data_IF_886070437375
#
_entry.id   IF_886070437375
#
_cell.length_a   1.000
_cell.length_b   1.000
_cell.length_c   1.000
_cell.angle_alpha   90.00
_cell.angle_beta   90.00
_cell.angle_gamma   90.00
#
_symmetry.space_group_name_H-M   'P 1'
#
loop_
_entity.id
_entity.type
_entity.pdbx_description
1 polymer ?
#
# COMPACT_ATOMS: atom_id res chain seq x y z
N UNK A 1 -0.59 -17.08 8.97
CA UNK A 1 -0.55 -15.94 8.08
C UNK A 1 -0.99 -14.37 8.91
N UNK A 2 -2.65 -14.93 8.65
CA UNK A 2 -3.36 -13.90 9.15
C UNK A 2 -2.99 -13.27 10.91
N UNK A 3 -2.77 -14.24 11.86
CA UNK A 3 -2.38 -13.67 12.93
C UNK A 3 -1.07 -12.92 12.99
N UNK A 4 0.03 -13.63 12.15
CA UNK A 4 1.11 -12.39 11.96
C UNK A 4 0.87 -10.95 11.76
N UNK A 5 -0.01 -11.44 10.40
CA UNK A 5 -0.48 -9.96 9.81
C UNK A 5 -1.13 -9.05 10.99
N UNK A 6 -2.12 -9.61 11.57
CA UNK A 6 -2.44 -8.66 12.92
C UNK A 6 -1.93 -8.24 13.66
N UNK A 7 -0.71 -9.08 14.43
CA UNK A 7 0.01 -9.11 15.24
C UNK A 7 1.08 -7.79 14.80
N UNK A 8 1.46 -7.81 13.89
CA UNK A 8 1.83 -6.48 13.21
C UNK A 8 1.59 -5.54 13.59
N UNK A 9 0.51 -5.20 12.58
CA UNK A 9 -0.25 -4.06 11.99
C UNK A 9 -1.17 -3.24 13.39
N UNK A 10 -1.40 -4.22 14.26
CA UNK A 10 -2.91 -3.75 15.22
C UNK A 10 -2.09 -2.65 16.23
N UNK A 11 -0.81 -3.13 16.66
CA UNK A 11 -0.14 -2.67 17.89
C UNK A 11 0.31 -0.72 17.65
N UNK A 12 0.47 -0.70 16.83
CA UNK A 12 0.82 0.99 15.63
C UNK A 12 -0.82 1.77 15.22
N UNK A 13 -1.57 0.27 14.65
CA UNK A 13 -2.90 1.12 14.89
C UNK A 13 -4.27 1.73 16.20
N UNK A 14 -3.82 0.55 17.24
CA UNK A 14 -4.07 0.93 18.71
C UNK A 14 -3.57 2.29 18.94
N UNK A 15 -2.26 2.13 18.70
CA UNK A 15 -1.47 3.79 19.55
C UNK A 15 -2.24 4.87 19.04
N UNK A 16 -2.51 4.98 17.48
CA UNK A 16 -2.79 6.07 16.81
C UNK A 16 -3.97 6.25 17.27
N UNK A 17 -5.09 5.02 17.15
CA UNK A 17 -6.84 5.73 17.95
C UNK A 17 -6.37 5.83 19.15
N UNK A 18 -5.76 5.63 20.26
CA UNK A 18 -5.01 6.62 21.69
C UNK A 18 -4.66 7.99 21.48
N UNK A 19 -4.07 8.07 20.65
CA UNK A 19 -3.40 9.46 20.41
C UNK A 19 -4.44 10.13 19.95
N UNK A 20 -5.61 10.05 19.49
CA UNK A 20 -6.63 10.81 18.55
C UNK A 20 -7.76 10.96 19.76
N UNK A 21 -7.86 10.37 20.56
CA UNK A 21 -8.20 10.25 22.20
C UNK A 21 -7.21 11.44 22.84
N UNK A 22 -6.39 11.47 22.94
CA UNK A 22 -5.62 12.55 23.56
C UNK A 22 -5.20 13.73 22.84
N UNK A 23 -4.76 13.70 21.75
CA UNK A 23 -4.55 15.16 20.94
C UNK A 23 -5.57 16.30 21.50
N UNK A 24 -6.40 16.57 21.36
CA UNK A 24 -7.58 17.33 21.90
C UNK A 24 -7.17 17.82 23.46
N UNK A 25 -6.56 17.07 24.39
CA UNK A 25 -6.30 17.37 25.90
C UNK A 25 -4.73 18.09 25.81
N UNK A 26 -3.88 17.97 24.66
CA UNK A 26 -2.81 18.59 25.38
C UNK A 26 -2.40 19.81 24.26
N UNK A 27 -3.33 20.23 23.81
CA UNK A 27 -3.09 21.96 22.98
C UNK A 27 -4.44 23.32 22.99
N UNK A 28 -4.06 24.02 22.66
CA UNK A 28 -5.12 25.14 22.17
C UNK A 28 -5.30 25.57 20.98
N UNK A 29 -6.53 25.94 20.31
CA UNK A 29 -5.95 26.90 19.14
C UNK A 29 -8.07 27.17 18.82
N UNK A 30 -8.34 28.48 18.07
CA UNK A 30 -9.49 29.01 17.79
C UNK A 30 -10.30 27.85 17.16
N UNK A 31 -9.92 26.87 16.49
CA UNK A 31 -10.56 25.69 16.00
C UNK A 31 -10.64 24.61 16.70
N UNK A 32 -10.10 24.37 17.89
CA UNK A 32 -9.11 23.42 18.20
C UNK A 32 -10.08 22.12 18.75
N UNK A 33 -11.87 22.51 19.23
CA UNK A 33 -12.29 21.46 19.74
C UNK A 33 -13.41 21.03 18.35
N UNK A 34 -14.10 22.33 17.71
CA UNK A 34 -14.42 21.84 16.00
C UNK A 34 -13.56 20.92 15.12
N UNK A 35 -12.31 21.16 14.72
CA UNK A 35 -11.66 20.13 14.40
C UNK A 35 -11.34 18.57 15.16
N UNK A 36 -11.10 18.67 16.20
CA UNK A 36 -10.63 17.79 16.90
C UNK A 36 -11.34 17.06 17.79
N UNK A 37 -12.75 17.68 18.36
CA UNK A 37 -13.88 16.89 19.28
C UNK A 37 -14.66 15.69 18.35
N UNK A 38 -14.85 15.81 17.59
CA UNK A 38 -15.69 15.13 16.75
C UNK A 38 -14.95 13.80 16.64
N UNK A 39 -13.86 13.80 15.71
CA UNK A 39 -13.00 12.70 15.62
C UNK A 39 -12.70 11.77 17.29
N UNK A 40 -11.64 12.67 18.21
CA UNK A 40 -11.95 12.26 19.38
C UNK A 40 -13.50 11.26 20.26
N UNK A 41 -14.24 12.15 19.86
CA UNK A 41 -15.88 11.25 20.62
C UNK A 41 -15.80 10.23 19.94
N UNK A 42 -15.61 9.90 18.87
CA UNK A 42 -15.86 9.20 17.83
C UNK A 42 -14.74 8.03 18.14
N UNK A 43 -13.73 8.09 18.04
CA UNK A 43 -13.18 7.37 18.59
C UNK A 43 -13.23 6.70 20.42
N UNK A 44 -13.47 7.85 21.52
CA UNK A 44 -14.16 6.94 22.50
C UNK A 44 -14.80 6.02 22.30
N UNK A 45 -16.19 6.52 21.96
CA UNK A 45 -16.68 5.82 21.25
C UNK A 45 -17.06 4.01 20.60
N UNK A 46 -16.00 4.49 19.68
CA UNK A 46 -16.00 3.32 18.47
C UNK A 46 -14.67 2.71 18.11
N UNK A 47 -13.84 2.85 19.14
CA UNK A 47 -12.66 2.41 18.86
C UNK A 47 -12.07 0.95 18.51
N UNK A 48 -12.97 -0.14 19.34
CA UNK A 48 -13.40 -1.30 18.61
C UNK A 48 -13.59 -1.40 17.28
N UNK A 49 -13.83 -0.69 16.86
CA UNK A 49 -14.21 -0.52 15.24
C UNK A 49 -13.02 -1.08 14.52
N UNK A 50 -11.59 0.27 14.65
CA UNK A 50 -10.44 -0.18 14.12
C UNK A 50 -9.77 -1.53 14.83
N UNK A 51 -9.95 -2.02 15.67
CA UNK A 51 -9.15 -3.17 15.73
C UNK A 51 -9.98 -4.10 15.42
N UNK A 52 -11.39 -4.18 14.95
CA UNK A 52 -12.22 -5.29 14.69
C UNK A 52 -11.96 -5.23 12.65
N UNK A 53 -11.21 -3.86 12.45
CA UNK A 53 -10.69 -3.99 10.78
C UNK A 53 -12.20 -4.07 10.41
N UNK A 54 -12.97 -3.25 10.72
CA UNK A 54 -14.41 -3.22 10.74
C UNK A 54 -14.79 -1.35 9.96
N UNK A 55 -14.49 -0.25 10.34
CA UNK A 55 -14.58 0.92 10.17
C UNK A 55 -14.77 1.55 8.93
N UNK A 56 -14.69 0.58 8.14
CA UNK A 56 -15.07 0.82 6.37
C UNK A 56 -16.54 1.28 6.37
N UNK A 57 -17.44 -0.27 7.27
CA UNK A 57 -18.52 -0.65 7.23
C UNK A 57 -19.63 1.11 8.33
N UNK A 58 -18.97 1.39 9.19
CA UNK A 58 -19.32 2.64 9.37
C UNK A 58 -19.54 3.58 8.66
N UNK A 59 -20.51 4.63 8.90
CA UNK A 59 -20.91 5.84 8.68
C UNK A 59 -19.78 6.51 8.84
N UNK A 60 -19.09 7.73 8.21
CA UNK A 60 -18.26 8.43 8.15
C UNK A 60 -18.31 9.38 9.04
N UNK A 61 -19.62 9.44 9.72
CA UNK A 61 -19.71 10.58 10.68
C UNK A 61 -19.63 9.75 12.25
N UNK A 62 -19.53 8.84 12.43
CA UNK A 62 -19.61 7.61 13.09
C UNK A 62 -17.72 7.04 13.45
N UNK A 63 -17.22 7.01 12.05
CA UNK A 63 -15.80 6.88 12.10
C UNK A 63 -15.23 7.64 13.58
N UNK A 64 -14.05 6.37 13.80
CA UNK A 64 -13.19 7.17 14.53
C UNK A 64 -11.78 7.81 13.44
N UNK A 65 -11.63 7.44 13.11
CA UNK A 65 -10.61 7.93 11.79
C UNK A 65 -10.45 7.89 10.51
N UNK A 66 -11.05 8.62 9.99
CA UNK A 66 -11.59 8.71 8.70
C UNK A 66 -10.78 8.24 7.02
N UNK A 67 -9.52 7.46 7.32
CA UNK A 67 -8.26 7.23 6.84
C UNK A 67 -8.36 5.86 7.08
N UNK A 68 -8.94 5.29 8.17
CA UNK A 68 -8.73 3.91 8.86
C UNK A 68 -9.69 2.69 7.97
N UNK A 69 -10.39 2.44 7.66
CA UNK A 69 -11.55 2.33 6.13
C UNK A 69 -10.25 1.32 5.00
N UNK A 70 -9.49 2.22 5.26
CA UNK A 70 -8.41 1.19 3.82
C UNK A 70 -7.81 0.09 4.89
N UNK A 71 -7.14 0.71 5.96
CA UNK A 71 -6.69 -0.60 7.07
C UNK A 71 -7.63 -1.62 6.94
N UNK A 72 -8.73 -1.58 7.23
CA UNK A 72 -9.77 -2.47 7.73
C UNK A 72 -10.27 -3.06 6.40
N UNK A 73 -10.27 -2.30 5.07
CA UNK A 73 -10.73 -2.73 3.94
C UNK A 73 -9.23 -3.79 3.59
N UNK A 74 -8.12 -3.50 3.57
CA UNK A 74 -6.70 -4.32 3.27
C UNK A 74 -6.48 -5.68 4.29
N UNK A 75 -7.12 -5.90 5.52
CA UNK A 75 -7.64 -6.81 6.33
C UNK A 75 -8.47 -8.04 5.65
N UNK A 76 -9.39 -7.18 5.22
CA UNK A 76 -10.08 -7.78 4.76
C UNK A 76 -10.39 -8.59 3.66
N UNK A 77 -9.68 -7.76 2.54
CA UNK A 77 -9.35 -8.19 1.25
C UNK A 77 -7.82 -9.44 1.48
N UNK A 78 -6.97 -8.96 2.60
CA UNK A 78 -6.06 -10.12 2.83
C UNK A 78 -6.69 -11.60 3.18
N UNK A 79 -7.97 -11.49 3.99
CA UNK A 79 -8.68 -12.55 4.32
C UNK A 79 -8.89 -13.45 3.16
N UNK A 80 -9.54 -12.47 2.28
CA UNK A 80 -10.61 -13.29 0.92
C UNK A 80 -9.37 -13.57 -0.22
N UNK A 81 -7.89 -12.57 -0.47
CA UNK A 81 -7.35 -13.17 -1.09
C UNK A 81 -6.63 -14.38 -0.67
N UNK A 82 -6.74 -14.80 0.25
CA UNK A 82 -6.03 -16.58 0.27
C UNK A 82 -7.07 -17.68 0.09
N UNK A 83 -8.05 -17.45 -0.39
CA UNK A 83 -8.94 -18.76 -0.80
C UNK A 83 -8.58 -17.99 -2.42
N UNK A 84 -9.21 -17.12 -3.06
CA UNK A 84 -8.53 -16.99 -3.99
C UNK A 84 -7.79 -16.97 -4.50
N UNK A 85 -6.33 -17.13 -4.01
CA UNK A 85 -4.94 -17.26 -4.20
C UNK A 85 -4.42 -18.92 -4.58
N UNK A 86 -5.17 -19.66 -3.31
CA UNK A 86 -5.40 -21.07 -3.75
C UNK A 86 -5.94 -21.39 -4.51
N UNK A 87 -7.39 -21.03 -5.10
CA UNK A 87 -8.29 -21.26 -6.28
C UNK A 87 -7.25 -20.96 -7.55
N UNK A 88 -6.46 -19.79 -7.28
CA UNK A 88 -5.82 -19.42 -9.02
C UNK A 88 -4.27 -20.23 -9.38
N UNK A 89 -3.92 -20.91 -8.06
CA UNK A 89 -2.70 -22.09 -8.25
C UNK A 89 -3.25 -23.25 -8.66
N UNK A 90 -4.44 -23.56 -7.95
CA UNK A 90 -5.55 -24.90 -8.73
C UNK A 90 -5.83 -24.85 -9.75
N UNK A 91 -6.44 -23.79 -10.72
CA UNK A 91 -7.12 -23.54 -11.93
C UNK A 91 -7.27 -22.26 -11.83
N UNK A 92 -6.09 -21.30 -12.82
CA UNK A 92 -5.58 -20.18 -13.02
C UNK A 92 -6.96 -19.79 -14.31
N UNK A 93 -6.94 -19.81 -15.11
CA UNK A 93 -8.03 -19.85 -16.18
C UNK A 93 -9.74 -19.71 -15.92
N UNK A 94 -9.74 -20.61 -15.17
CA UNK A 94 -11.64 -21.10 -14.06
C UNK A 94 -11.57 -19.71 -13.61
N UNK A 95 -10.16 -19.73 -12.49
CA UNK A 95 -10.30 -18.91 -11.23
C UNK A 95 -9.83 -16.97 -12.08
N UNK A 96 -9.10 -17.03 -13.35
CA UNK A 96 -9.17 -15.59 -13.58
C UNK A 96 -10.60 -14.76 -14.22
N UNK A 97 -11.20 -15.71 -15.07
CA UNK A 97 -12.72 -16.02 -15.53
C UNK A 97 -13.62 -15.32 -14.05
N UNK A 98 -13.39 -15.73 -13.08
CA UNK A 98 -14.55 -15.38 -11.75
C UNK A 98 -13.83 -14.11 -11.35
N UNK A 99 -12.33 -13.75 -11.51
CA UNK A 99 -11.51 -12.19 -10.76
C UNK A 99 -11.82 -11.17 -11.64
N UNK A 100 -11.82 -11.49 -12.77
CA UNK A 100 -12.64 -10.76 -14.09
C UNK A 100 -14.40 -10.28 -13.92
N UNK A 101 -14.96 -11.16 -13.53
CA UNK A 101 -16.56 -11.24 -13.93
C UNK A 101 -16.82 -10.11 -12.22
N UNK A 102 -15.68 -10.83 -11.34
CA UNK A 102 -16.53 -9.72 -9.68
C UNK A 102 -15.88 -8.35 -10.39
N UNK A 103 -14.83 -8.65 -10.57
CA UNK A 103 -14.07 -6.90 -11.25
C UNK A 103 -15.14 -6.02 -11.94
N UNK A 104 -15.58 -6.61 -13.08
CA UNK A 104 -16.87 -6.23 -13.67
C UNK A 104 -18.18 -5.95 -12.98
N UNK A 105 -18.66 -6.74 -12.46
CA UNK A 105 -19.59 -6.61 -11.97
C UNK A 105 -19.29 -5.46 -10.31
N UNK A 106 -18.34 -5.04 -9.89
CA UNK A 106 -18.21 -4.50 -8.79
C UNK A 106 -17.77 -2.80 -9.33
N UNK A 107 -17.31 -2.82 -10.47
CA UNK A 107 -17.38 -1.62 -11.40
C UNK A 107 -18.50 -1.26 -11.52
N UNK A 108 -19.38 -2.47 -12.58
CA UNK A 108 -20.78 -1.78 -12.54
C UNK A 108 -21.08 -1.04 -11.23
N UNK A 109 -21.56 -1.94 -10.68
CA UNK A 109 -22.33 -1.50 -8.94
C UNK A 109 -21.68 -0.06 -8.55
N UNK A 110 -20.45 0.46 -9.00
CA UNK A 110 -20.00 1.32 -8.31
C UNK A 110 -20.38 2.88 -9.53
N UNK A 111 -20.29 2.27 -10.66
CA UNK A 111 -21.24 3.28 -11.91
C UNK A 111 -22.61 3.34 -11.57
N UNK A 112 -23.16 2.28 -11.27
CA UNK A 112 -24.82 2.49 -11.54
C UNK A 112 -24.64 3.19 -9.71
N UNK A 113 -24.71 3.21 -8.82
CA UNK A 113 -24.25 3.52 -7.12
C UNK A 113 -24.26 5.54 -8.29
N UNK A 114 -23.03 5.53 -8.59
CA UNK A 114 -23.29 7.29 -8.72
C UNK A 114 -23.66 7.81 -9.78
N UNK A 115 -24.03 6.87 -11.00
CA UNK A 115 -25.09 7.65 -11.69
C UNK A 115 -26.62 7.47 -10.50
N UNK A 116 -26.85 6.47 -10.60
CA UNK A 116 -28.32 6.90 -9.55
C UNK A 116 -28.31 7.87 -8.63
N UNK A 117 -27.25 8.13 -8.01
CA UNK A 117 -27.14 9.56 -7.36
C UNK A 117 -26.66 10.57 -7.42
N UNK A 118 -26.11 11.00 -8.82
CA UNK A 118 -26.26 12.02 -9.21
C UNK A 118 -24.64 12.56 -8.82
N UNK A 119 -23.77 11.80 -8.33
CA UNK A 119 -22.51 11.80 -7.14
C UNK A 119 -21.22 12.27 -8.09
N UNK A 120 -20.58 13.33 -7.77
CA UNK A 120 -19.37 13.25 -8.46
C UNK A 120 -18.27 12.31 -8.26
N UNK A 121 -17.63 12.27 -9.98
CA UNK A 121 -16.59 11.83 -10.14
C UNK A 121 -15.36 11.04 -8.95
N UNK A 122 -15.42 12.26 -8.28
CA UNK A 122 -14.38 11.57 -6.87
C UNK A 122 -14.71 12.17 -5.81
N UNK A 123 -13.41 11.70 -4.70
CA UNK A 123 -13.83 12.76 -3.36
C UNK A 123 -13.16 13.94 -3.68
N UNK A 124 -13.91 15.18 -3.22
CA UNK A 124 -14.24 16.18 -2.97
C UNK A 124 -13.53 16.95 -1.82
N UNK A 125 -12.56 17.37 -1.46
CA UNK A 125 -12.02 17.86 -0.13
C UNK A 125 -12.26 19.25 -0.62
N UNK A 126 -12.63 19.86 -1.48
CA UNK A 126 -13.52 21.28 -1.38
C UNK A 126 -14.40 21.65 -2.83
N UNK A 127 -16.07 21.64 -2.35
CA UNK A 127 -16.73 21.62 -2.93
C UNK A 127 -18.24 22.44 -2.54
N UNK A 128 -18.71 23.14 -2.91
CA UNK A 128 -19.76 24.32 -3.11
C UNK A 128 -21.25 23.13 -2.43
N UNK A 129 -21.22 21.86 -2.84
CA UNK A 129 -22.63 21.25 -2.55
C UNK A 129 -22.06 19.95 -1.59
N UNK A 130 -21.51 20.28 -0.22
CA UNK A 130 -21.00 19.08 0.91
C UNK A 130 -21.49 18.11 0.56
N UNK A 131 -23.25 18.14 0.68
CA UNK A 131 -24.03 16.85 0.80
C UNK A 131 -24.01 16.02 -0.09
N UNK A 132 -23.71 16.04 -1.22
CA UNK A 132 -23.35 14.97 -2.56
C UNK A 132 -21.71 14.87 -1.97
N UNK A 133 -20.93 15.72 -1.59
CA UNK A 133 -19.88 15.12 -0.68
C UNK A 133 -19.48 13.85 -0.18
N UNK A 134 -20.43 14.17 0.63
CA UNK A 134 -20.67 13.30 1.95
C UNK A 134 -21.30 12.22 2.02
N UNK A 135 -22.96 12.22 0.67
CA UNK A 135 -23.01 10.84 0.00
C UNK A 135 -22.10 10.15 -0.62
N UNK A 136 -21.41 10.80 -1.30
CA UNK A 136 -19.94 9.80 -2.45
C UNK A 136 -19.38 9.36 -0.96
N UNK A 137 -18.37 9.46 -0.01
CA UNK A 137 -18.26 9.14 0.88
C UNK A 137 -18.65 7.89 1.34
N UNK A 138 -19.88 8.16 1.88
CA UNK A 138 -20.64 6.91 2.19
C UNK A 138 -20.97 6.04 1.39
N UNK A 139 -21.32 6.17 0.30
CA UNK A 139 -21.69 5.20 -0.72
C UNK A 139 -20.74 4.45 -1.96
N UNK A 140 -19.47 5.84 -1.57
CA UNK A 140 -18.38 5.07 -3.32
C UNK A 140 -17.04 5.42 -2.30
N UNK A 141 -16.79 6.14 -1.58
CA UNK A 141 -15.57 6.02 -1.29
C UNK A 141 -14.26 5.10 -0.31
N UNK A 142 -15.62 4.75 0.88
CA UNK A 142 -15.06 3.86 2.06
C UNK A 142 -16.28 2.94 1.75
N UNK A 143 -16.56 2.20 0.93
CA UNK A 143 -17.32 0.76 0.46
C UNK A 143 -16.49 0.45 -0.33
N UNK A 144 -15.87 -0.76 0.50
CA UNK A 144 -15.67 -2.23 -0.27
C UNK A 144 -15.34 -2.50 -1.58
N UNK A 145 -16.73 -2.86 -1.86
CA UNK A 145 -16.87 -3.12 -3.41
C UNK A 145 -15.89 -2.81 -4.51
N UNK A 146 -15.83 -0.98 -4.16
CA UNK A 146 -15.24 0.19 -5.05
C UNK A 146 -13.77 0.02 -5.32
N UNK A 147 -12.95 -0.69 -4.43
CA UNK A 147 -11.60 -1.13 -4.48
C UNK A 147 -11.48 -2.97 -4.89
N UNK A 148 -12.07 -3.75 -4.91
CA UNK A 148 -11.80 -4.66 -5.46
C UNK A 148 -10.90 -4.65 -7.03
N UNK A 149 -11.29 -4.03 -7.83
CA UNK A 149 -10.28 -3.94 -8.98
C UNK A 149 -8.85 -3.74 -8.93
N UNK A 150 -8.46 -2.89 -7.85
CA UNK A 150 -7.13 -2.69 -7.26
C UNK A 150 -6.76 -4.21 -6.53
N UNK A 151 -7.35 -4.51 -5.81
CA UNK A 151 -7.13 -5.81 -5.29
C UNK A 151 -7.18 -7.00 -6.30
N UNK A 152 -7.74 -7.29 -7.10
CA UNK A 152 -7.81 -8.07 -8.21
C UNK A 152 -6.60 -8.14 -9.25
N UNK A 153 -6.46 -6.98 -9.49
CA UNK A 153 -5.15 -6.48 -10.09
C UNK A 153 -3.93 -7.30 -9.51
N UNK A 154 -3.92 -6.47 -8.23
CA UNK A 154 -2.49 -6.89 -7.28
C UNK A 154 -2.71 -8.32 -7.28
N UNK A 155 -3.45 -9.34 -7.00
CA UNK A 155 -3.53 -10.71 -6.52
C UNK A 155 -3.50 -11.37 -7.99
N UNK A 156 -3.49 -10.94 -9.15
CA UNK A 156 -3.42 -11.50 -10.62
C UNK A 156 -1.86 -11.37 -10.93
N UNK A 157 -1.24 -10.19 -10.76
CA UNK A 157 -0.30 -9.86 -10.80
C UNK A 157 0.90 -10.58 -9.42
N UNK A 158 0.49 -10.47 -8.32
CA UNK A 158 1.44 -11.44 -7.56
C UNK A 158 1.44 -12.76 -7.47
N UNK A 159 0.25 -13.51 -8.29
CA UNK A 159 0.21 -14.86 -8.81
C UNK A 159 0.92 -15.04 -10.09
N UNK A 160 1.04 -13.93 -11.19
CA UNK A 160 1.88 -14.12 -12.58
C UNK A 160 3.34 -14.09 -12.16
N UNK A 161 4.05 -13.30 -10.87
CA UNK A 161 5.18 -13.13 -10.49
C UNK A 161 5.95 -14.06 -9.21
N UNK A 162 4.58 -15.23 -8.97
CA UNK A 162 5.51 -16.38 -8.29
C UNK A 162 5.46 -17.50 -9.14
N UNK A 163 4.40 -17.28 -9.93
CA UNK A 163 4.65 -18.63 -11.03
C UNK A 163 5.34 -19.13 -12.11
N UNK A 164 5.55 -17.29 -12.80
CA UNK A 164 5.96 -17.44 -14.17
C UNK A 164 7.77 -16.58 -13.43
N UNK A 165 8.65 -16.84 -14.03
CA UNK A 165 9.67 -16.28 -14.21
C UNK A 165 9.56 -14.76 -14.98
N UNK A 166 9.85 -13.59 -14.55
CA UNK A 166 9.77 -11.98 -14.84
C UNK A 166 9.87 -12.40 -16.66
N UNK A 167 8.75 -12.03 -16.93
CA UNK A 167 8.10 -12.27 -18.24
C UNK A 167 9.00 -10.82 -19.28
N UNK A 168 10.05 -10.97 -20.22
CA UNK A 168 11.08 -10.24 -20.61
C UNK A 168 9.98 -9.76 -21.79
N UNK A 169 9.64 -8.59 -22.29
CA UNK A 169 8.97 -8.17 -23.07
C UNK A 169 9.96 -7.56 -24.34
N UNK A 170 9.69 -7.08 -25.79
CA UNK A 170 10.22 -6.67 -26.98
C UNK A 170 10.04 -5.19 -26.51
N UNK A 171 10.99 -4.53 -27.11
CA UNK A 171 11.19 -3.02 -27.64
C UNK A 171 10.05 -2.26 -27.68
N UNK A 172 9.12 -2.82 -28.53
CA UNK A 172 8.02 -2.52 -29.14
C UNK A 172 6.86 -2.71 -27.79
N UNK A 173 6.20 -3.78 -27.33
CA UNK A 173 6.02 -4.25 -26.31
C UNK A 173 6.22 -3.18 -24.89
N UNK A 174 7.63 -2.65 -24.59
CA UNK A 174 7.82 -1.59 -23.53
C UNK A 174 7.55 -0.18 -24.24
N UNK A 175 7.56 0.08 -25.30
CA UNK A 175 6.86 1.76 -25.64
C UNK A 175 5.43 1.45 -25.35
N UNK A 176 5.03 0.92 -25.78
CA UNK A 176 3.43 0.38 -25.51
C UNK A 176 2.68 0.31 -24.70
N UNK A 177 3.03 -0.11 -23.68
CA UNK A 177 3.29 -0.54 -21.62
C UNK A 177 3.27 0.78 -21.17
N UNK A 178 4.16 1.10 -21.61
CA UNK A 178 4.65 2.57 -20.83
C UNK A 178 3.67 4.04 -21.21
N UNK A 179 3.39 3.71 -22.79
CA UNK A 179 2.19 4.35 -23.33
C UNK A 179 1.07 4.42 -22.86
N UNK A 180 0.36 2.90 -22.77
CA UNK A 180 -0.54 2.64 -22.15
C UNK A 180 -0.78 3.49 -20.52
N UNK A 181 0.02 2.34 -19.91
CA UNK A 181 -0.15 3.32 -18.73
C UNK A 181 -0.28 4.04 -17.87
N UNK A 182 1.32 4.95 -18.73
CA UNK A 182 1.18 6.85 -18.33
C UNK A 182 -0.47 7.06 -18.59
N UNK A 183 -0.93 6.89 -19.83
CA UNK A 183 -2.11 7.29 -20.33
C UNK A 183 -3.03 7.04 -19.36
N UNK A 184 -3.56 5.52 -18.87
CA UNK A 184 -4.31 5.25 -18.29
C UNK A 184 -4.31 6.03 -16.33
N UNK A 185 -2.77 6.51 -15.78
CA UNK A 185 -2.75 6.40 -14.71
C UNK A 185 -2.83 8.12 -14.77
N UNK A 186 -2.25 9.00 -16.07
CA UNK A 186 -2.90 10.63 -16.11
C UNK A 186 -4.18 10.70 -16.30
N UNK A 187 -4.98 9.80 -16.90
CA UNK A 187 -6.70 9.47 -17.62
C UNK A 187 -7.19 9.66 -15.56
N UNK A 188 -6.76 8.71 -14.89
CA UNK A 188 -7.02 8.74 -14.03
C UNK A 188 -6.88 9.80 -12.58
N UNK A 189 -5.85 10.65 -12.75
CA UNK A 189 -5.35 11.56 -12.26
C UNK A 189 -5.72 13.37 -12.74
N UNK A 190 -6.11 13.46 -14.21
CA UNK A 190 -6.50 14.91 -14.69
C UNK A 190 -7.63 14.77 -14.66
N UNK A 191 -8.22 13.32 -15.44
CA UNK A 191 -9.79 13.85 -16.09
C UNK A 191 -11.19 14.37 -15.29
N UNK A 192 -10.65 14.59 -14.04
CA UNK A 192 -11.62 15.00 -13.47
C UNK A 192 -11.41 16.51 -13.07
N UNK A 193 -10.24 17.29 -13.45
CA UNK A 193 -10.04 18.68 -13.36
C UNK A 193 -10.83 19.42 -13.56
N UNK A 194 -11.64 19.17 -14.80
CA UNK A 194 -12.69 20.50 -14.96
C UNK A 194 -14.07 20.48 -13.64
N UNK A 195 -13.93 19.80 -13.20
CA UNK A 195 -15.36 19.16 -12.24
C UNK A 195 -14.18 19.78 -11.11
N UNK A 196 -12.77 19.79 -10.44
CA UNK A 196 -12.17 20.49 -9.60
C UNK A 196 -12.09 22.35 -10.05
N UNK A 197 -12.15 22.14 -11.10
CA UNK A 197 -12.19 23.75 -10.92
C UNK A 197 -13.73 24.45 -10.81
N UNK A 198 -14.69 23.62 -10.72
CA UNK A 198 -16.10 23.79 -10.40
C UNK A 198 -17.23 23.85 -11.70
N UNK A 199 -16.62 23.30 -12.65
CA UNK A 199 -17.45 22.77 -13.88
C UNK A 199 -18.58 22.16 -13.14
N UNK A 200 -19.90 21.99 -14.41
CA UNK A 200 -20.85 20.66 -13.87
C UNK A 200 -20.76 19.57 -14.26
N UNK A 201 -20.47 18.36 -14.24
CA UNK A 201 -20.36 16.98 -14.20
C UNK A 201 -21.42 16.88 -14.84
N UNK A 202 -21.20 15.63 -16.20
CA UNK A 202 -22.29 14.73 -16.80
C UNK A 202 -21.89 13.76 -15.57
N UNK A 203 -23.47 13.04 -15.00
CA UNK A 203 -23.60 11.68 -14.70
C UNK A 203 -23.02 10.47 -15.28
N UNK A 204 -23.35 10.73 -16.47
CA UNK A 204 -22.34 9.40 -17.52
C UNK A 204 -21.00 9.22 -17.00
N UNK A 205 -20.44 10.62 -17.07
CA UNK A 205 -18.96 10.79 -17.03
C UNK A 205 -18.65 10.36 -15.81
N UNK A 206 -19.10 10.55 -14.68
CA UNK A 206 -19.24 10.80 -13.04
C UNK A 206 -19.22 9.16 -12.85
N UNK A 207 -19.97 8.17 -13.63
CA UNK A 207 -20.65 7.15 -13.05
C UNK A 207 -19.32 5.99 -13.77
N UNK A 208 -19.16 6.57 -15.28
CA UNK A 208 -17.97 5.26 -16.12
C UNK A 208 -16.64 6.03 -14.82
N UNK A 209 -16.02 7.47 -14.78
CA UNK A 209 -15.18 7.53 -14.18
C UNK A 209 -14.88 7.08 -13.01
N UNK A 210 -15.73 6.79 -11.72
CA UNK A 210 -15.99 6.63 -10.38
C UNK A 210 -15.99 4.92 -10.62
N UNK A 211 -16.83 4.08 -11.46
CA UNK A 211 -16.17 2.78 -11.49
C UNK A 211 -14.78 2.20 -12.49
N UNK A 212 -14.16 2.75 -12.81
CA UNK A 212 -13.04 2.82 -13.54
C UNK A 212 -11.61 3.07 -13.26
N UNK A 213 -11.96 4.74 -12.96
CA UNK A 213 -10.57 5.06 -12.46
C UNK A 213 -9.18 3.77 -11.52
N UNK A 214 -9.77 3.31 -10.46
CA UNK A 214 -8.78 3.32 -9.39
C UNK A 214 -8.45 1.72 -10.03
N UNK A 215 -9.19 0.96 -10.56
CA UNK A 215 -8.55 -0.27 -11.84
C UNK A 215 -7.28 0.19 -12.38
N UNK A 216 -7.70 1.85 -13.61
CA UNK A 216 -6.77 2.23 -14.77
C UNK A 216 -5.98 2.60 -13.97
N UNK A 217 -5.91 3.07 -12.72
CA UNK A 217 -4.55 3.57 -12.11
C UNK A 217 -3.65 2.31 -11.58
N UNK A 218 -4.63 1.19 -11.06
CA UNK A 218 -3.93 0.57 -10.60
C UNK A 218 -3.18 -0.71 -11.78
N UNK A 219 -3.68 -0.42 -12.91
CA UNK A 219 -2.99 -1.51 -14.00
C UNK A 219 -1.96 -0.89 -14.79
N UNK A 220 -1.65 0.52 -14.79
CA UNK A 220 -0.52 1.47 -14.75
C UNK A 220 0.62 0.96 -13.68
N UNK A 221 0.19 1.06 -12.80
CA UNK A 221 1.26 0.29 -11.48
C UNK A 221 1.46 -0.59 -11.79
N UNK A 222 0.69 -1.89 -12.15
CA UNK A 222 1.20 -3.35 -12.21
C UNK A 222 2.25 -3.52 -13.29
N UNK A 223 2.17 -2.38 -14.52
CA UNK A 223 3.27 -2.23 -15.45
C UNK A 223 4.11 -1.75 -15.06
N UNK A 224 4.27 -0.90 -14.15
CA UNK A 224 5.52 -0.37 -13.50
C UNK A 224 6.16 -1.64 -12.71
N UNK A 225 5.49 -2.80 -11.92
CA UNK A 225 6.00 -3.33 -11.21
C UNK A 225 6.35 -5.11 -12.01
N UNK A 226 5.88 -4.80 -13.28
CA UNK A 226 6.24 -6.09 -13.63
C UNK A 226 7.66 -5.51 -14.35
N UNK A 227 7.90 -4.68 -14.60
CA UNK A 227 9.14 -4.28 -15.45
C UNK A 227 10.39 -4.22 -13.97
N UNK A 228 10.09 -3.45 -12.36
CA UNK A 228 10.67 -3.85 -12.06
C UNK A 228 11.02 -5.27 -12.13
N UNK A 229 10.46 -6.37 -11.83
CA UNK A 229 10.64 -7.19 -11.29
C UNK A 229 11.31 -8.02 -12.59
N UNK A 230 11.23 -7.72 -14.00
CA UNK A 230 12.19 -8.26 -15.37
C UNK A 230 13.22 -7.09 -15.46
N UNK A 231 13.64 -6.95 -14.40
CA UNK A 231 14.46 -5.65 -14.15
C UNK A 231 14.57 -4.93 -15.63
N UNK A 232 13.36 -4.60 -16.70
CA UNK A 232 13.63 -3.76 -17.64
C UNK A 232 12.85 -2.43 -17.41
N UNK A 233 12.95 -1.47 -15.62
CA UNK A 233 12.40 -0.47 -15.69
C UNK A 233 12.64 0.41 -15.80
N UNK A 234 14.70 0.20 -15.79
CA UNK A 234 15.86 1.04 -16.37
C UNK A 234 15.83 2.12 -15.58
N UNK A 235 16.12 3.34 -15.75
CA UNK A 235 16.24 4.30 -14.54
C UNK A 235 15.14 4.31 -13.45
N UNK A 236 13.45 4.23 -13.95
CA UNK A 236 12.48 4.03 -12.86
C UNK A 236 12.72 2.80 -12.01
N UNK A 237 13.08 2.00 -12.29
CA UNK A 237 13.82 0.30 -11.34
C UNK A 237 14.71 0.74 -11.00
N UNK A 238 15.55 1.36 -11.00
CA UNK A 238 17.05 1.53 -10.06
C UNK A 238 16.72 2.41 -9.12
N UNK A 239 15.75 3.77 -8.97
CA UNK A 239 15.52 4.82 -8.23
C UNK A 239 14.62 3.76 -7.74
N UNK A 240 13.39 3.20 -7.77
CA UNK A 240 12.10 2.80 -6.80
C UNK A 240 13.49 1.29 -5.75
N UNK A 241 14.44 1.01 -7.00
CA UNK A 241 15.05 -0.20 -5.93
C UNK A 241 16.00 0.12 -5.22
N UNK A 242 16.25 1.41 -4.48
CA UNK A 242 17.54 2.14 -4.27
C UNK A 242 17.48 1.86 -2.81
N UNK A 243 18.68 1.66 -2.07
CA UNK A 243 18.52 1.09 -0.88
C UNK A 243 18.26 2.65 0.14
N UNK A 244 18.38 3.49 -0.41
CA UNK A 244 18.25 5.05 0.24
C UNK A 244 16.37 5.35 0.78
N UNK A 245 15.61 4.31 0.15
CA UNK A 245 14.15 4.30 0.09
C UNK A 245 14.06 3.55 1.12
N UNK A 246 15.00 2.41 1.34
CA UNK A 246 14.32 1.19 2.41
C UNK A 246 14.21 1.56 3.80
N UNK A 247 14.65 2.84 4.66
CA UNK A 247 14.32 3.01 5.69
C UNK A 247 12.97 3.78 5.33
N UNK A 248 12.57 4.71 4.70
CA UNK A 248 11.26 5.45 4.20
C UNK A 248 10.19 4.84 4.03
N UNK A 249 10.53 3.35 3.38
CA UNK A 249 9.63 2.10 3.36
C UNK A 249 8.84 1.25 3.80
N UNK A 250 9.78 1.91 5.37
CA UNK A 250 9.33 0.65 7.08
C UNK A 250 8.92 1.57 7.44
N UNK A 251 9.06 2.64 7.61
CA UNK A 251 8.18 3.80 8.14
C UNK A 251 6.69 4.26 7.28
N UNK A 252 7.03 3.75 6.00
CA UNK A 252 5.72 4.72 5.51
C UNK A 252 4.32 3.88 5.81
N UNK A 253 4.11 3.05 6.54
CA UNK A 253 3.16 2.24 7.45
C UNK A 253 2.26 3.58 8.40
N UNK A 254 3.29 3.88 9.28
CA UNK A 254 3.42 4.64 10.53
C UNK A 254 2.86 6.11 9.99
N UNK A 255 4.05 6.40 9.15
CA UNK A 255 3.62 7.64 8.31
C UNK A 255 2.27 7.87 7.74
N UNK A 256 1.54 6.83 6.95
CA UNK A 256 0.15 6.93 6.78
C UNK A 256 -0.68 6.54 7.63
N UNK A 257 -0.40 5.88 8.71
CA UNK A 257 -1.61 6.38 10.31
C UNK A 257 -1.31 7.67 10.89
N UNK A 258 -0.19 7.93 11.19
CA UNK A 258 -0.21 9.24 11.45
C UNK A 258 -0.14 10.34 11.25
N UNK A 259 0.00 11.02 9.91
CA UNK A 259 -0.41 11.77 9.23
C UNK A 259 -1.23 12.85 9.16
N UNK A 260 -2.63 12.01 9.66
CA UNK A 260 -3.89 13.36 9.88
C UNK A 260 -3.60 14.03 11.29
N UNK A 261 -2.81 13.41 12.34
CA UNK A 261 -2.86 14.34 13.45
C UNK A 261 -2.25 15.32 13.25
N UNK A 262 -0.88 15.66 12.56
CA UNK A 262 0.06 17.11 12.38
C UNK A 262 -1.03 17.60 11.20
N UNK A 263 -1.43 17.18 10.55
CA UNK A 263 -2.58 18.11 9.69
C UNK A 263 -4.04 18.76 10.43
N UNK A 264 -4.54 17.74 11.54
CA UNK A 264 -5.63 18.09 12.11
C UNK A 264 -4.98 19.27 13.34
N UNK A 265 -4.05 18.93 13.72
CA UNK A 265 -3.24 20.30 14.85
C UNK A 265 -3.11 21.43 13.51
N UNK A 266 -2.72 21.39 12.97
CA UNK A 266 -2.44 22.82 12.20
C UNK A 266 -3.59 23.07 11.95
N UNK A 267 -4.71 22.40 10.91
CA UNK A 267 -6.12 23.38 10.72
C UNK A 267 -6.62 23.83 12.30
N UNK A 268 -6.49 23.25 12.91
CA UNK A 268 -7.21 23.81 14.39
C UNK A 268 -6.29 24.61 15.16
N UNK A 269 -4.97 24.82 14.99
CA UNK A 269 -4.23 25.65 15.20
C UNK A 269 -4.27 27.19 14.06
N UNK A 270 -4.66 27.30 13.20
CA UNK A 270 -4.76 27.90 12.18
C UNK A 270 -5.78 29.46 12.70
N UNK A 271 -5.44 30.48 13.02
CA UNK A 271 -6.18 31.82 13.86
C UNK A 271 -6.06 33.13 12.61
N UNK A 272 -5.66 32.43 11.59
CA UNK A 272 -6.24 33.63 9.93
C UNK A 272 -6.47 32.82 8.65
N UNK A 273 -7.35 33.31 7.71
CA UNK A 273 -7.11 32.68 6.64
C UNK A 273 -5.89 32.61 5.77
N UNK A 274 -5.54 31.70 5.40
CA UNK A 274 -3.90 31.79 4.18
C UNK A 274 -4.78 31.86 3.15
N UNK A 275 -3.90 32.22 1.70
CA UNK A 275 -4.26 31.66 0.29
C UNK A 275 -4.03 30.57 0.47
N UNK A 276 -5.30 29.97 -0.86
CA UNK A 276 -4.93 28.92 -1.48
C UNK A 276 -3.88 28.72 -2.71
N UNK A 277 -2.33 28.92 -2.54
CA UNK A 277 -1.76 28.83 -3.88
C UNK A 277 -0.67 27.84 -3.75
N UNK A 278 -0.30 27.83 -4.63
CA UNK A 278 0.37 26.60 -5.21
C UNK A 278 1.78 26.79 -4.03
N UNK A 279 2.20 27.93 -4.10
CA UNK A 279 3.91 27.77 -3.44
C UNK A 279 3.26 27.43 -2.06
N UNK A 280 2.34 28.08 -1.35
CA UNK A 280 1.98 27.91 0.10
C UNK A 280 1.48 26.86 0.23
N UNK A 281 0.52 25.66 -0.90
CA UNK A 281 0.79 24.48 -0.54
C UNK A 281 1.88 23.45 -0.40
N UNK A 282 2.42 23.44 -1.45
CA UNK A 282 3.55 22.78 -1.00
C UNK A 282 4.82 22.79 -0.26
N UNK A 283 5.07 24.24 0.35
CA UNK A 283 5.60 24.26 1.90
C UNK A 283 4.40 23.84 3.00
N UNK A 284 3.45 23.89 2.79
CA UNK A 284 2.49 23.25 3.73
C UNK A 284 2.60 21.49 3.97
N UNK A 285 2.94 21.34 2.65
CA UNK A 285 2.63 19.61 2.35
C UNK A 285 4.09 19.20 2.56
N UNK A 286 5.80 19.91 2.61
CA UNK A 286 6.56 19.26 3.06
C UNK A 286 6.77 19.59 4.57
N UNK A 287 6.27 20.41 5.00
CA UNK A 287 6.42 20.77 6.33
C UNK A 287 5.41 19.45 7.10
N UNK A 288 4.21 19.20 6.52
CA UNK A 288 3.06 18.09 7.43
C UNK A 288 4.28 16.91 7.51
N UNK A 289 4.49 16.43 5.65
CA UNK A 289 4.99 15.07 5.42
C UNK A 289 6.40 14.60 6.84
N UNK A 290 7.14 15.68 6.37
CA UNK A 290 8.51 15.94 7.42
C UNK A 290 8.08 15.42 9.10
N UNK A 291 7.16 16.49 9.47
CA UNK A 291 6.31 16.00 10.99
C UNK A 291 5.61 14.57 11.13
N UNK A 292 5.34 14.11 9.95
CA UNK A 292 4.27 12.65 9.66
C UNK A 292 5.84 11.58 9.93
N UNK A 293 6.71 11.70 9.04
CA UNK A 293 8.20 10.73 9.18
C UNK A 293 8.72 10.66 10.30
N UNK A 294 8.58 11.98 11.42
CA UNK A 294 9.07 11.98 12.01
C UNK A 294 8.86 11.23 13.33
N UNK A 295 7.10 11.48 13.69
CA UNK A 295 6.78 10.78 14.51
C UNK A 295 6.19 9.31 13.78
N UNK A 296 5.85 9.24 12.91
CA UNK A 296 6.40 7.70 12.37
C UNK A 296 7.67 6.84 12.27
N UNK A 297 8.52 7.80 12.70
CA UNK A 297 10.06 7.19 13.49
C UNK A 297 10.07 6.81 15.09
N UNK A 298 9.25 7.58 15.61
CA UNK A 298 9.20 7.76 17.13
C UNK A 298 8.31 6.42 17.39
N UNK A 299 7.20 6.63 16.82
CA UNK A 299 6.07 5.21 17.08
C UNK A 299 6.67 3.58 16.41
N UNK A 300 7.89 3.68 15.24
CA UNK A 300 7.89 2.69 14.80
C UNK A 300 8.67 1.91 15.92
N UNK A 301 9.48 2.99 16.88
CA UNK A 301 10.63 2.12 17.80
C UNK A 301 10.16 2.26 18.74
N UNK A 302 9.37 2.66 19.46
CA UNK A 302 8.34 2.38 20.86
C UNK A 302 7.14 1.62 20.98
N UNK A 303 6.85 1.28 19.58
CA UNK A 303 5.78 0.52 19.20
C UNK A 303 6.30 -0.27 18.20
N UNK A 304 6.07 -0.46 17.23
CA UNK A 304 5.98 -1.24 15.98
C UNK A 304 7.42 -2.55 16.42
N UNK A 305 8.47 -1.60 16.49
CA UNK A 305 9.64 -2.78 17.05
C UNK A 305 9.51 -3.36 18.28
N UNK A 306 9.30 -3.12 19.60
CA UNK A 306 9.14 -3.79 20.50
C UNK A 306 8.19 -5.36 20.73
N UNK A 307 7.08 -4.70 19.59
CA UNK A 307 5.80 -5.49 19.41
C UNK A 307 6.30 -7.13 18.27
N UNK A 308 7.20 -6.12 17.37
CA UNK A 308 7.52 -7.30 16.49
C UNK A 308 8.99 -8.41 17.12
N UNK A 309 9.56 -7.86 17.75
CA UNK A 309 10.56 -8.74 18.56
C UNK A 309 9.77 -9.23 19.84
N UNK A 310 8.49 -9.09 20.52
CA UNK A 310 7.37 -9.87 21.42
C UNK A 310 7.35 -11.10 20.77
N UNK A 311 6.81 -10.89 19.29
CA UNK A 311 6.35 -11.78 18.68
C UNK A 311 6.90 -13.01 17.84
N UNK A 312 8.61 -12.65 17.71
CA UNK A 312 9.65 -13.48 17.62
C UNK A 312 9.83 -14.44 18.69
N UNK A 313 9.92 -13.23 20.03
CA UNK A 313 10.29 -14.76 21.29
C UNK A 313 8.56 -15.40 21.37
N UNK A 314 8.01 -15.12 21.04
CA UNK A 314 6.37 -15.71 21.91
C UNK A 314 6.56 -16.81 20.58
N UNK A 315 6.91 -16.74 19.52
CA UNK A 315 6.97 -17.97 17.99
C UNK A 315 8.64 -18.33 17.75
N UNK A 316 9.35 -18.39 18.85
CA UNK A 316 10.47 -18.63 18.86
C UNK A 316 10.33 -20.08 19.62
N UNK A 317 10.30 -21.22 19.19
CA UNK A 317 10.23 -22.53 20.32
C UNK A 317 11.37 -22.87 20.98
N UNK A 318 11.31 -23.38 22.07
CA UNK A 318 12.09 -23.40 23.41
C UNK A 318 13.73 -24.12 22.42
N UNK A 319 13.43 -25.06 21.84
CA UNK A 319 14.50 -25.95 21.18
C UNK A 319 16.00 -25.74 20.04
N UNK A 320 15.39 -24.26 19.78
CA UNK A 320 17.43 -23.92 19.58
C UNK A 320 17.81 -23.21 19.97
N UNK A 321 17.75 -22.82 21.73
CA UNK A 321 18.68 -21.91 22.15
C UNK A 321 20.18 -23.05 22.79
N UNK A 322 20.25 -23.92 22.16
CA UNK A 322 21.42 -24.66 22.66
C UNK A 322 22.51 -24.69 22.02
N UNK A 323 22.34 -24.01 20.93
CA UNK A 323 23.59 -23.93 20.16
C UNK A 323 24.38 -22.30 20.53
N UNK A 324 25.28 -22.61 21.58
CA UNK A 324 26.18 -21.60 22.37
C UNK A 324 26.77 -20.92 20.50
N UNK A 325 26.51 -19.60 21.06
CA UNK A 325 27.34 -19.02 19.70
C UNK A 325 29.10 -19.21 19.68
N UNK A 326 30.00 -19.59 18.54
CA UNK A 326 31.16 -20.01 18.51
C UNK A 326 32.04 -18.59 18.73
N UNK A 327 33.00 -18.47 19.97
CA UNK A 327 33.81 -17.37 19.59
C UNK A 327 34.36 -17.11 18.44
N UNK A 328 34.67 -15.42 18.49
CA UNK A 328 35.22 -14.92 17.21
C UNK A 328 36.61 -15.00 16.96
N UNK A 329 37.36 -16.05 17.78
CA UNK A 329 38.14 -16.36 17.54
C UNK A 329 38.85 -17.44 16.37
N UNK A 330 37.68 -18.11 16.13
CA UNK A 330 38.12 -19.12 15.13
C UNK A 330 37.55 -19.08 13.74
N UNK A 331 37.33 -17.65 13.35
CA UNK A 331 36.48 -17.04 12.05
C UNK A 331 38.18 -16.58 11.70
N UNK A 332 39.46 -16.06 12.09
CA UNK A 332 40.43 -15.53 11.65
C UNK A 332 41.74 -16.51 11.15
N UNK A 333 41.31 -17.60 11.49
CA UNK A 333 42.29 -18.82 11.50
C UNK A 333 42.28 -19.72 9.98
N UNK A 334 40.89 -19.36 9.79
CA UNK A 334 40.31 -20.15 8.74
C UNK A 334 40.69 -19.17 7.29
N UNK A 335 40.79 -18.05 7.36
CA UNK A 335 41.04 -16.88 6.67
C UNK A 335 42.61 -16.96 6.25
N UNK A 336 43.58 -17.29 6.92
CA UNK A 336 45.04 -17.01 7.43
C UNK A 336 45.33 -18.39 6.17
N UNK A 337 44.91 -19.53 6.46
CA UNK A 337 45.11 -20.83 6.06
C UNK A 337 44.64 -20.56 4.19
N UNK A 338 43.45 -20.24 4.20
CA UNK A 338 43.40 -20.13 2.40
C UNK A 338 44.23 -18.99 1.42
N UNK A 339 44.92 -18.08 2.22
CA UNK A 339 45.47 -16.83 1.78
C UNK A 339 46.80 -17.04 1.27
N UNK A 340 47.36 -17.92 1.56
CA UNK A 340 48.91 -18.50 1.36
C UNK A 340 49.16 -19.72 0.26
N UNK A 341 48.32 -20.23 -0.19
CA UNK A 341 48.64 -21.47 -0.95
C UNK A 341 48.35 -21.06 -2.83
N UNK A 342 48.13 -19.92 -2.81
CA UNK A 342 48.03 -19.47 -4.60
C UNK A 342 49.38 -18.92 -5.03
N UNK A 343 50.33 -19.48 -4.88
CA UNK A 343 51.53 -19.21 -6.31
C UNK A 343 52.27 -20.98 -6.35
N UNK A 344 52.35 -21.16 -7.51
CA UNK A 344 53.55 -21.91 -8.05
C UNK A 344 52.70 -23.02 -8.79
N UNK A 345 52.59 -22.74 -10.17
CA UNK A 345 52.47 -24.26 -11.12
C UNK A 345 53.85 -24.82 -11.08
N UNK A 346 54.08 -25.93 -11.69
CA UNK A 346 53.97 -26.22 -13.52
C UNK A 346 52.90 -27.31 -13.80
N UNK A 347 52.70 -27.38 -15.20
CA UNK A 347 52.52 -27.66 -16.00
C UNK A 347 52.49 -29.68 -16.27
N UNK A 348 51.47 -30.61 -16.58
CA UNK A 348 52.01 -31.08 -17.27
C UNK A 348 50.97 -31.91 -17.97
N UNK A 349 50.65 -32.29 -19.66
CA UNK A 349 49.99 -33.36 -19.89
C UNK A 349 48.08 -33.82 -20.42
N UNK A 350 48.17 -33.65 -21.49
CA UNK A 350 46.69 -34.12 -21.71
C UNK A 350 46.96 -35.97 -22.27
N UNK A 351 45.83 -36.66 -21.86
CA UNK A 351 45.37 -37.71 -23.42
C UNK A 351 43.45 -37.15 -23.49
N UNK A 352 43.38 -37.04 -24.88
CA UNK A 352 42.49 -37.67 -25.53
C UNK A 352 41.26 -38.84 -25.24
N UNK A 353 40.27 -38.77 -26.03
CA UNK A 353 39.22 -39.79 -26.38
C UNK A 353 38.48 -40.56 -25.09
N UNK A 354 37.01 -40.65 -24.73
CA UNK A 354 36.04 -41.67 -25.08
C UNK A 354 34.72 -41.16 -25.60
N UNK A 355 34.10 -41.77 -26.41
CA UNK A 355 32.51 -41.71 -26.71
C UNK A 355 31.56 -42.28 -26.08
N UNK A 356 30.49 -41.85 -25.81
CA UNK A 356 29.30 -43.07 -25.63
C UNK A 356 27.74 -42.51 -25.34
N UNK A 357 27.23 -42.27 -25.81
CA UNK A 357 25.58 -42.93 -26.54
C UNK A 357 24.91 -43.20 -25.49
N UNK A 358 23.92 -43.35 -25.27
CA UNK A 358 22.79 -43.22 -25.88
C UNK A 358 21.50 -43.15 -24.95
N UNK A 359 20.76 -42.53 -25.49
CA UNK A 359 18.71 -43.40 -25.45
C UNK A 359 18.26 -43.81 -23.68
N UNK A 360 17.09 -43.69 -23.73
CA UNK A 360 15.58 -43.02 -23.78
C UNK A 360 14.90 -43.46 -22.77
N UNK A 361 13.70 -42.39 -23.05
CA UNK A 361 12.50 -42.85 -22.53
C UNK A 361 11.73 -43.40 -20.76
N UNK A 362 11.30 -41.53 -20.39
CA UNK A 362 9.75 -42.26 -19.93
C UNK A 362 8.98 -41.12 -20.14
#
# INVERSE_FOLDING_TARGET
MVTHRYWRMTPPFALTTALFILVPTIGSGPMWWEVLGTPSENCRLHWWSNLLYFSNYMSYTKMCMLHSWFLSLNMQYFIIGIPLALMLFRNPGATSVVILALTLACSAATSTVAYLNNLPPTMLMMTSDWSKAKQNLNMVYYQPFTHFGPFAVGLCLGYILSVKKAPRFSTATLVAGWLTSLSMMGASLFAPYPFRKGDAFSPVFSAVYAGCHRTLWTLGVAWLTLLCSSNQAGLVGSALSSSTLTPLSKLSYLTYLLHPIPIYVHVASTKEAFQLDHYYMCILYLGILTTSIILAYLAYVTVELPFASLEAILTSSPAETSKPALPLSQCKEEHRRNGSAASRGPALSAPTQAKLNESSRL
#
